data_IF_266757369427
#
_entry.id   IF_266757369427
#
_cell.length_a   1.000
_cell.length_b   1.000
_cell.length_c   1.000
_cell.angle_alpha   90.00
_cell.angle_beta   90.00
_cell.angle_gamma   90.00
#
_symmetry.space_group_name_H-M   'P 1'
#
loop_
_entity.id
_entity.type
_entity.pdbx_description
1 polymer ?
#
# COMPACT_ATOMS: atom_id res chain seq x y z
N UNK A 1 19.40 -10.97 -15.41
CA UNK A 1 19.94 -10.50 -14.13
C UNK A 1 18.50 -10.33 -13.55
N UNK A 2 18.27 -10.33 -11.97
CA UNK A 2 17.66 -10.25 -11.15
C UNK A 2 17.33 -8.33 -11.22
N UNK A 3 16.69 -7.67 -11.05
CA UNK A 3 15.98 -6.55 -11.05
C UNK A 3 16.31 -6.08 -9.93
N UNK A 4 16.78 -5.25 -9.59
CA UNK A 4 17.20 -4.36 -8.12
C UNK A 4 16.53 -3.09 -7.76
N UNK A 5 15.47 -3.45 -6.68
CA UNK A 5 14.31 -2.19 -6.57
C UNK A 5 14.26 -1.66 -5.33
N UNK A 6 14.58 -0.24 -4.97
CA UNK A 6 15.00 0.36 -3.87
C UNK A 6 13.24 0.88 -3.35
N UNK A 7 13.01 1.19 -2.23
CA UNK A 7 11.93 1.30 -2.18
C UNK A 7 12.38 2.36 -0.20
N UNK A 8 11.94 3.61 -0.84
CA UNK A 8 11.75 4.67 0.20
C UNK A 8 10.67 5.06 1.37
N UNK A 9 10.40 3.94 2.67
CA UNK A 9 9.39 4.35 3.37
C UNK A 9 8.71 3.19 3.47
N UNK A 10 8.75 2.54 4.69
CA UNK A 10 8.11 1.33 5.02
C UNK A 10 6.98 1.45 6.04
N UNK A 11 5.76 2.59 4.65
CA UNK A 11 4.27 2.62 5.39
C UNK A 11 4.07 1.56 4.73
N UNK A 12 2.61 1.64 4.62
CA UNK A 12 1.37 0.47 3.83
C UNK A 12 1.62 0.38 2.23
N UNK A 13 2.02 1.56 1.81
CA UNK A 13 2.32 1.28 0.26
C UNK A 13 3.35 1.38 -0.04
N UNK A 14 4.38 1.77 0.81
CA UNK A 14 6.21 0.83 0.85
C UNK A 14 6.07 -0.34 0.72
N UNK A 15 5.24 -0.74 1.96
CA UNK A 15 5.41 -2.70 2.46
C UNK A 15 4.53 -3.19 0.89
N UNK A 16 3.69 -2.98 0.70
CA UNK A 16 3.15 -3.73 -0.26
C UNK A 16 4.02 -3.39 -1.70
N UNK A 17 4.05 -2.18 -1.60
CA UNK A 17 5.28 -2.37 -3.02
C UNK A 17 6.40 -3.45 -2.91
N UNK A 18 7.04 -3.41 -1.75
CA UNK A 18 8.45 -4.26 -1.66
C UNK A 18 7.83 -5.66 -1.87
N UNK A 19 6.96 -6.16 -0.94
CA UNK A 19 6.10 -7.55 -1.28
C UNK A 19 5.86 -7.96 -2.79
N UNK A 20 5.29 -7.01 -3.68
CA UNK A 20 4.47 -7.38 -4.90
C UNK A 20 6.04 -7.05 -5.51
N UNK A 21 6.73 -6.14 -5.37
CA UNK A 21 8.05 -6.64 -6.33
C UNK A 21 8.93 -7.60 -6.07
N UNK A 22 8.37 -8.22 -4.89
CA UNK A 22 9.85 -9.40 -4.11
C UNK A 22 8.81 -10.43 -4.62
N UNK A 23 7.53 -10.69 -4.94
CA UNK A 23 6.72 -11.79 -5.28
C UNK A 23 7.10 -12.04 -7.20
N UNK A 24 7.49 -10.57 -7.65
CA UNK A 24 7.83 -10.47 -9.16
C UNK A 24 9.21 -10.67 -9.08
N UNK A 25 10.11 -11.35 -8.21
CA UNK A 25 11.60 -11.54 -8.59
C UNK A 25 12.42 -10.66 -8.42
N UNK A 26 12.25 -9.77 -8.15
CA UNK A 26 12.93 -8.28 -7.91
C UNK A 26 13.86 -8.84 -6.65
N UNK A 27 15.12 -8.24 -6.37
CA UNK A 27 16.06 -8.16 -5.53
C UNK A 27 15.89 -6.61 -4.57
N UNK A 28 15.15 -6.60 -3.77
CA UNK A 28 14.35 -5.41 -3.01
C UNK A 28 15.28 -5.07 -1.82
N UNK A 29 14.95 -4.18 -1.46
CA UNK A 29 15.81 -2.98 -0.57
C UNK A 29 14.89 -1.66 -0.06
N UNK A 30 14.23 -2.15 0.86
CA UNK A 30 13.07 -1.59 1.79
C UNK A 30 13.80 -0.35 3.00
N UNK A 31 13.64 0.98 2.40
CA UNK A 31 14.35 1.64 3.58
C UNK A 31 13.31 2.49 4.37
N UNK A 32 13.36 2.42 6.06
CA UNK A 32 12.75 3.03 6.84
C UNK A 32 13.64 4.17 7.76
N UNK A 33 13.18 5.22 7.92
CA UNK A 33 13.66 6.13 8.68
C UNK A 33 13.15 5.83 10.20
N UNK A 34 12.09 5.01 10.55
CA UNK A 34 11.52 5.44 12.02
C UNK A 34 12.36 3.64 12.36
N UNK A 35 12.92 3.86 13.53
CA UNK A 35 13.20 2.22 14.31
C UNK A 35 12.09 1.14 13.85
N UNK A 36 10.70 1.65 13.53
CA UNK A 36 9.31 0.37 13.32
C UNK A 36 9.01 0.62 12.01
N UNK A 37 8.85 -0.20 11.30
CA UNK A 37 8.47 -0.31 9.97
C UNK A 37 6.50 -0.23 10.60
N UNK A 38 6.15 0.63 9.54
CA UNK A 38 4.62 0.83 9.59
C UNK A 38 3.90 1.67 10.64
N UNK A 39 4.80 2.33 11.53
CA UNK A 39 4.85 3.27 12.88
C UNK A 39 3.44 3.74 12.78
N UNK A 40 2.77 4.15 11.46
CA UNK A 40 1.55 4.97 11.50
C UNK A 40 0.45 4.24 11.21
N UNK A 41 0.99 2.58 10.64
CA UNK A 41 -0.46 1.76 11.06
C UNK A 41 -0.65 1.51 12.29
N UNK A 42 0.58 1.47 13.10
CA UNK A 42 0.19 0.61 14.64
C UNK A 42 -0.86 1.96 15.03
N UNK A 43 -1.18 2.80 14.80
CA UNK A 43 -2.11 3.78 15.81
C UNK A 43 -3.36 4.01 14.45
N UNK A 44 -3.22 3.51 13.25
CA UNK A 44 -4.77 3.57 13.03
C UNK A 44 -5.62 2.96 13.26
N UNK A 45 -7.17 3.09 13.38
CA UNK A 45 -8.41 2.76 13.59
C UNK A 45 -8.24 2.24 15.35
N UNK A 46 -7.92 3.37 16.09
CA UNK A 46 -7.48 3.38 17.68
C UNK A 46 -6.44 1.67 17.71
N UNK A 47 -5.77 1.43 16.84
CA UNK A 47 -4.91 0.15 17.35
C UNK A 47 -5.41 -0.61 16.50
N UNK A 48 -6.50 -0.65 16.10
CA UNK A 48 -7.12 -1.98 15.37
C UNK A 48 -6.26 -2.00 13.84
N UNK A 49 -6.57 -0.84 12.77
CA UNK A 49 -6.26 -0.87 11.66
C UNK A 49 -7.29 -0.85 10.97
N UNK A 50 -7.98 -0.03 10.90
CA UNK A 50 -8.84 0.02 9.54
C UNK A 50 -8.86 0.67 8.24
N UNK A 51 -7.74 -0.69 7.61
CA UNK A 51 -7.21 -1.02 6.68
C UNK A 51 -8.33 -1.10 4.89
N UNK A 52 -9.15 -1.29 5.17
CA UNK A 52 -10.03 -0.97 4.10
C UNK A 52 -11.32 -0.16 4.39
N UNK A 53 -12.64 -0.87 3.11
CA UNK A 53 -13.84 -0.17 3.39
C UNK A 53 -14.37 -0.61 2.27
N UNK A 54 -15.77 -1.04 2.18
CA UNK A 54 -16.25 -2.00 1.28
C UNK A 54 -16.91 -1.20 0.51
N UNK A 55 -17.29 0.48 0.83
CA UNK A 55 -17.80 0.98 0.20
C UNK A 55 -16.90 2.27 -0.45
N UNK A 56 -15.85 1.62 -1.68
CA UNK A 56 -15.21 2.52 -2.15
C UNK A 56 -15.15 3.12 -3.89
N UNK A 57 -15.66 4.42 -4.12
CA UNK A 57 -16.10 5.32 -5.32
C UNK A 57 -15.15 6.00 -5.59
N UNK A 58 -14.85 7.13 -6.26
CA UNK A 58 -14.47 8.37 -7.19
C UNK A 58 -14.43 9.64 -5.90
N UNK A 59 -15.61 9.90 -5.68
CA UNK A 59 -16.32 10.74 -4.48
C UNK A 59 -15.71 10.23 -3.12
N UNK A 60 -14.98 9.27 -2.73
CA UNK A 60 -14.40 9.49 -1.67
C UNK A 60 -12.88 9.78 -1.12
N UNK A 61 -12.08 10.02 -2.76
CA UNK A 61 -10.69 10.72 -2.89
C UNK A 61 -10.97 12.03 -3.46
N UNK A 62 -10.37 12.81 -2.88
CA UNK A 62 -10.08 14.31 -3.07
C UNK A 62 -8.80 14.33 -3.83
N UNK A 63 -9.06 14.94 -4.85
CA UNK A 63 -8.24 15.39 -5.96
C UNK A 63 -8.87 15.63 -7.35
N UNK A 64 -7.95 16.72 -7.68
CA UNK A 64 -8.06 17.54 -9.20
C UNK A 64 -8.16 17.37 -10.13
N UNK A 65 -8.03 15.83 -10.23
CA UNK A 65 -8.27 14.77 -11.04
C UNK A 65 -8.66 13.57 -10.92
N UNK A 66 -10.47 13.67 -10.49
CA UNK A 66 -11.58 12.68 -9.99
C UNK A 66 -10.74 10.68 -10.17
N UNK A 67 -10.82 10.91 -11.58
CA UNK A 67 -10.14 9.46 -11.93
C UNK A 67 -8.89 8.53 -11.58
N UNK A 68 -7.93 9.96 -10.98
CA UNK A 68 -6.57 9.49 -10.74
C UNK A 68 -6.34 8.26 -9.47
N UNK A 69 -7.25 7.89 -8.38
CA UNK A 69 -6.91 6.84 -7.24
C UNK A 69 -7.55 5.83 -8.40
N UNK A 70 -8.55 5.64 -9.15
CA UNK A 70 -8.82 4.83 -9.20
C UNK A 70 -8.12 3.88 -10.59
N UNK A 71 -7.14 4.51 -10.88
CA UNK A 71 -6.05 3.88 -12.00
C UNK A 71 -5.11 2.94 -11.20
N UNK A 72 -5.48 3.32 -9.72
CA UNK A 72 -4.53 2.36 -9.38
C UNK A 72 -5.71 1.03 -8.33
N UNK A 73 -6.86 2.08 -7.92
CA UNK A 73 -7.66 0.74 -6.90
C UNK A 73 -8.52 0.20 -7.84
N UNK A 74 -8.38 0.29 -8.52
CA UNK A 74 -9.43 -0.87 -10.35
C UNK A 74 -8.74 -1.68 -10.44
N UNK A 75 -7.16 -2.09 -10.13
CA UNK A 75 -6.40 -3.02 -10.00
C UNK A 75 -6.02 -3.88 -8.71
N UNK A 76 -6.30 -3.14 -7.66
CA UNK A 76 -6.03 -4.21 -6.48
C UNK A 76 -7.62 -3.62 -5.54
N UNK A 77 -8.44 -4.11 -5.70
CA UNK A 77 -9.63 -3.21 -4.74
C UNK A 77 -10.26 -4.11 -4.10
N UNK A 78 -11.17 -3.64 -3.46
CA UNK A 78 -11.27 -3.91 -2.14
C UNK A 78 -11.79 -5.35 -1.17
N UNK A 79 -12.41 -6.00 -2.90
CA UNK A 79 -12.17 -7.91 -2.30
C UNK A 79 -10.72 -8.01 -2.25
N UNK A 80 -10.20 -7.98 -3.16
CA UNK A 80 -8.91 -8.23 -2.70
C UNK A 80 -7.81 -7.76 -1.60
N UNK A 81 -8.02 -6.70 -1.44
CA UNK A 81 -7.39 -6.36 -0.12
C UNK A 81 -8.08 -7.21 1.31
N UNK A 82 -9.09 -7.29 1.18
CA UNK A 82 -9.71 -8.33 2.36
C UNK A 82 -8.71 -9.44 1.98
N UNK A 83 -9.38 -10.17 0.82
CA UNK A 83 -8.39 -11.69 0.63
C UNK A 83 -6.64 -11.57 1.17
N UNK A 84 -6.18 -10.15 0.58
CA UNK A 84 -4.63 -10.04 0.96
C UNK A 84 -4.00 -10.33 2.80
N UNK A 85 -4.98 -9.93 3.28
CA UNK A 85 -4.90 -10.17 5.02
C UNK A 85 -5.59 -11.34 5.70
#
# INVERSE_FOLDING_TARGET
MKKRVIIIGGGAAGSMAAHTAAQNGADVLLLEQNEIIGRKILSTGNGRCNFTNRFQDSSCYRSDNSGFAWKSIGKFSEPETTSFF
#
